data_IF_914976914678
#
_entry.id   IF_914976914678
#
_cell.length_a   1.000
_cell.length_b   1.000
_cell.length_c   1.000
_cell.angle_alpha   90.00
_cell.angle_beta   90.00
_cell.angle_gamma   90.00
#
_symmetry.space_group_name_H-M   'P 1'
#
loop_
_entity.id
_entity.type
_entity.pdbx_description
1 polymer ?
#
# COMPACT_ATOMS: atom_id res chain seq x y z
N UNK A 1 2.92 10.71 4.66
CA UNK A 1 1.35 9.61 3.98
C UNK A 1 1.03 8.72 5.49
N UNK A 2 0.14 8.53 6.08
CA UNK A 2 -0.23 8.17 7.61
C UNK A 2 -1.00 7.01 6.97
N UNK A 3 -1.50 5.57 7.60
CA UNK A 3 -2.62 4.90 7.01
C UNK A 3 -3.41 4.71 8.75
N UNK A 4 -4.52 4.33 8.49
CA UNK A 4 -5.83 4.60 9.30
C UNK A 4 -6.13 2.76 9.25
N UNK A 5 -5.88 2.24 10.37
CA UNK A 5 -7.19 0.98 9.94
C UNK A 5 -8.01 0.50 11.30
N UNK A 6 -8.58 1.80 11.33
CA UNK A 6 -10.12 2.05 12.29
C UNK A 6 -10.58 0.56 13.35
N UNK A 7 -9.29 0.38 13.93
CA UNK A 7 -9.67 -1.00 14.78
C UNK A 7 -10.03 -1.99 13.74
N UNK A 8 -9.38 -2.24 12.49
CA UNK A 8 -10.13 -2.81 11.77
C UNK A 8 -11.50 -3.25 11.09
N UNK A 9 -12.20 -1.95 11.37
CA UNK A 9 -13.29 -2.00 11.32
C UNK A 9 -13.93 -1.89 9.55
N UNK A 10 -14.53 -3.44 9.01
CA UNK A 10 -15.19 -3.27 7.49
C UNK A 10 -15.62 -2.18 7.11
N UNK A 11 -14.23 -2.15 5.71
CA UNK A 11 -14.57 -0.58 5.24
C UNK A 11 -14.44 0.38 5.50
N UNK A 12 -13.84 0.68 6.41
CA UNK A 12 -13.02 2.04 7.06
C UNK A 12 -12.01 2.53 6.95
N UNK A 13 -11.01 1.63 6.09
CA UNK A 13 -9.73 2.06 5.92
C UNK A 13 -9.36 3.05 4.97
N UNK A 14 -8.27 3.79 5.65
CA UNK A 14 -8.06 5.63 5.02
C UNK A 14 -6.70 5.63 5.00
N UNK A 15 -6.66 6.90 4.51
CA UNK A 15 -4.89 7.04 4.31
C UNK A 15 -5.17 8.55 4.65
N UNK A 16 -3.97 8.75 5.37
CA UNK A 16 -3.71 10.73 5.27
C UNK A 16 -2.33 10.95 4.76
N UNK A 17 -2.48 12.65 4.40
CA UNK A 17 -1.16 12.97 3.99
C UNK A 17 -0.79 13.86 4.81
N UNK A 18 0.47 14.51 4.94
CA UNK A 18 0.86 16.12 6.15
C UNK A 18 2.02 16.52 5.06
N UNK A 19 2.12 17.62 5.53
CA UNK A 19 3.02 18.70 5.47
C UNK A 19 3.94 18.31 6.70
N UNK A 20 5.31 18.75 6.13
CA UNK A 20 6.18 18.91 7.44
C UNK A 20 6.77 20.17 7.02
N UNK A 21 6.68 21.37 7.50
CA UNK A 21 6.87 22.19 7.72
C UNK A 21 8.12 22.61 8.83
N UNK A 22 9.48 23.21 9.02
CA UNK A 22 10.23 23.61 10.23
C UNK A 22 9.31 23.19 11.19
N UNK A 23 9.37 22.15 11.92
CA UNK A 23 9.31 21.25 13.27
C UNK A 23 7.85 21.20 13.24
N UNK A 24 7.18 21.87 12.41
CA UNK A 24 5.12 20.96 12.46
C UNK A 24 5.00 20.18 11.44
N UNK A 25 3.88 19.78 12.07
CA UNK A 25 2.99 19.00 10.69
C UNK A 25 1.83 19.22 10.82
N UNK A 26 1.50 19.41 9.52
CA UNK A 26 0.17 19.82 9.25
C UNK A 26 -0.76 18.73 8.17
N UNK A 27 -1.82 18.73 8.89
CA UNK A 27 -2.70 17.28 7.47
C UNK A 27 -2.91 18.32 6.37
N UNK A 28 -2.48 17.55 5.19
CA UNK A 28 -3.14 17.62 3.57
C UNK A 28 -4.39 17.35 3.34
N UNK A 29 -4.37 16.22 3.76
CA UNK A 29 -5.76 15.31 3.16
C UNK A 29 -6.07 14.25 4.71
N UNK A 30 -6.85 14.47 5.05
CA UNK A 30 -7.54 13.58 6.33
C UNK A 30 -8.41 12.58 5.92
N UNK A 31 -8.27 11.34 6.49
CA UNK A 31 -9.11 10.13 6.54
C UNK A 31 -9.45 9.96 4.99
N UNK A 32 -8.51 9.92 3.83
CA UNK A 32 -9.09 9.63 2.22
C UNK A 32 -9.47 7.93 2.30
N UNK A 33 -10.79 7.30 2.49
CA UNK A 33 -11.22 6.46 2.16
C UNK A 33 -11.16 5.33 1.01
N UNK A 34 -10.75 4.07 1.76
CA UNK A 34 -10.86 3.22 0.10
C UNK A 34 -11.74 2.73 0.17
N UNK A 35 -12.64 2.06 1.05
CA UNK A 35 -13.79 1.26 1.47
C UNK A 35 -13.29 -0.48 1.83
N UNK A 36 -11.69 -0.45 2.00
CA UNK A 36 -11.20 -1.35 2.30
C UNK A 36 -11.13 -1.31 4.25
N UNK A 37 -10.90 -3.13 4.27
CA UNK A 37 -10.44 -2.56 5.72
C UNK A 37 -8.68 -3.55 6.06
N UNK A 38 -8.36 -2.92 7.13
CA UNK A 38 -7.03 -3.04 7.96
C UNK A 38 -6.00 -2.76 7.10
N UNK A 39 -6.08 -1.47 6.69
CA UNK A 39 -5.21 -0.88 5.75
C UNK A 39 -4.15 -0.78 6.82
N UNK A 40 -2.75 -1.09 5.98
CA UNK A 40 -1.39 -1.29 6.92
C UNK A 40 0.00 -0.35 6.95
N UNK A 41 0.73 -1.15 5.54
CA UNK A 41 1.53 -0.04 5.12
C UNK A 41 1.44 0.87 3.93
N UNK A 42 2.20 1.65 3.91
CA UNK A 42 2.05 2.57 2.38
C UNK A 42 3.87 2.88 1.58
N UNK A 43 3.73 2.52 0.40
CA UNK A 43 4.40 3.49 -0.15
C UNK A 43 4.62 4.35 -1.05
N UNK A 44 5.27 5.29 -1.43
CA UNK A 44 5.28 6.03 -2.48
C UNK A 44 6.36 5.99 -3.53
N UNK A 45 5.72 5.98 -4.80
CA UNK A 45 6.72 6.19 -5.76
C UNK A 45 7.68 7.02 -5.76
N UNK A 46 8.92 6.87 -6.44
CA UNK A 46 9.68 7.27 -6.23
C UNK A 46 9.64 8.74 -6.85
N UNK A 47 8.74 8.94 -8.03
CA UNK A 47 8.29 10.70 -8.53
C UNK A 47 7.41 11.11 -7.84
N UNK A 48 7.22 10.90 -6.95
CA UNK A 48 5.98 11.48 -5.63
C UNK A 48 4.69 10.92 -6.04
N UNK A 49 4.37 10.81 -7.37
CA UNK A 49 2.88 11.02 -8.03
C UNK A 49 1.72 9.65 -7.50
N UNK A 50 2.13 8.40 -6.81
CA UNK A 50 1.42 7.52 -6.70
C UNK A 50 2.05 6.90 -4.81
N UNK A 51 0.60 6.28 -4.69
CA UNK A 51 1.06 5.44 -3.30
C UNK A 51 0.12 4.19 -3.28
N UNK A 52 0.88 3.16 -2.98
CA UNK A 52 0.69 2.11 -2.74
C UNK A 52 0.66 2.03 -0.79
N UNK A 53 -1.11 1.09 -0.83
CA UNK A 53 -1.03 0.58 0.23
C UNK A 53 -1.14 -0.94 0.34
N UNK A 54 -1.12 -1.25 1.12
CA UNK A 54 -1.82 -3.20 1.86
C UNK A 54 -2.85 -3.02 2.32
N UNK A 55 -3.65 -3.74 2.20
CA UNK A 55 -5.17 -3.95 2.96
C UNK A 55 -4.91 -5.42 3.67
N UNK A 56 -5.01 -5.26 4.83
CA UNK A 56 -4.64 -7.55 5.58
C UNK A 56 -5.42 -7.75 5.45
N UNK A 57 -6.76 -6.95 5.81
CA UNK A 57 -8.17 -8.30 5.76
C UNK A 57 -8.84 -8.58 4.52
N UNK A 58 -8.35 -7.83 3.01
CA UNK A 58 -9.04 -7.87 1.83
C UNK A 58 -8.05 -8.20 0.79
N UNK A 59 -6.29 -8.58 0.99
CA UNK A 59 -5.44 -9.20 -0.07
C UNK A 59 -5.77 -8.44 -1.06
N UNK A 60 -5.76 -7.06 -0.97
CA UNK A 60 -5.71 -5.74 -1.98
C UNK A 60 -4.78 -5.04 -1.70
N UNK A 61 -4.03 -4.49 -2.89
CA UNK A 61 -3.37 -3.42 -2.71
C UNK A 61 -4.17 -2.47 -3.27
N UNK A 62 -4.54 -0.96 -2.51
CA UNK A 62 -5.10 0.24 -3.02
C UNK A 62 -4.28 0.97 -3.72
N UNK A 63 -4.76 2.25 -4.35
CA UNK A 63 -3.41 2.93 -5.30
C UNK A 63 -4.61 4.33 -4.73
N UNK A 64 -3.51 5.22 -4.30
CA UNK A 64 -3.91 7.05 -4.36
C UNK A 64 -3.01 7.40 -5.42
N UNK A 65 -3.61 8.43 -6.01
CA UNK A 65 -2.54 9.91 -6.01
C UNK A 65 -2.54 10.29 -5.58
N UNK A 66 -1.25 11.45 -5.86
CA UNK A 66 -0.37 12.26 -4.33
C UNK A 66 -0.21 13.04 -5.64
N UNK A 67 -1.55 14.15 -5.20
CA UNK A 67 -1.23 15.71 -5.81
C UNK A 67 0.33 16.48 -5.53
N UNK A 68 0.25 17.40 -6.33
CA UNK A 68 1.55 18.32 -5.88
C UNK A 68 1.71 19.03 -5.04
N UNK A 69 0.32 19.26 -4.28
CA UNK A 69 0.19 19.70 -3.06
C UNK A 69 0.16 18.56 -1.68
N UNK A 70 0.72 17.59 -2.13
CA UNK A 70 0.40 16.59 -1.57
C UNK A 70 -0.76 15.57 -1.02
N UNK A 71 -1.82 15.84 -1.34
CA UNK A 71 -3.45 15.62 -1.31
C UNK A 71 -3.31 14.53 -1.92
N UNK A 72 -4.15 13.56 -1.28
CA UNK A 72 -4.58 12.23 -1.72
C UNK A 72 -5.80 12.54 -2.73
N UNK A 73 -6.06 11.57 -3.52
CA UNK A 73 -7.27 10.91 -4.16
C UNK A 73 -7.18 9.54 -4.42
N UNK A 74 -8.29 8.71 -4.00
CA UNK A 74 -8.06 7.03 -4.14
C UNK A 74 -8.60 6.99 -5.95
N UNK A 75 -7.81 6.36 -5.77
CA UNK A 75 -7.71 5.80 -7.73
C UNK A 75 -8.53 4.67 -8.00
N UNK A 76 -7.93 3.78 -7.03
CA UNK A 76 -7.83 2.38 -7.49
C UNK A 76 -7.89 1.61 -5.81
N UNK A 77 -9.11 1.14 -5.26
CA UNK A 77 -9.25 0.64 -4.06
C UNK A 77 -8.58 -0.87 -4.42
N UNK A 78 -8.24 -1.37 -5.40
CA UNK A 78 -7.85 -2.68 -5.47
C UNK A 78 -6.83 -2.87 -6.47
N UNK A 79 -5.95 -2.11 -6.87
CA UNK A 79 -5.13 -1.77 -7.93
C UNK A 79 -4.33 -3.17 -8.08
N UNK A 80 -3.77 -3.80 -7.21
CA UNK A 80 -2.94 -5.48 -7.10
C UNK A 80 -4.24 -5.94 -5.79
N UNK A 81 -4.33 -6.85 -6.56
CA UNK A 81 -5.10 -8.45 -5.96
C UNK A 81 -3.97 -9.73 -5.80
N UNK A 82 -3.53 -9.90 -4.68
CA UNK A 82 -2.44 -11.04 -4.27
C UNK A 82 -3.10 -12.45 -4.55
N UNK A 83 -4.87 -12.44 -3.66
CA UNK A 83 -5.47 -13.73 -4.23
C UNK A 83 -7.15 -12.83 -3.40
N UNK A 84 -7.80 -13.25 -4.59
CA UNK A 84 -9.25 -12.53 -3.71
C UNK A 84 -9.93 -12.89 -2.69
N UNK A 85 -10.18 -11.93 -1.47
CA UNK A 85 -10.41 -12.81 0.05
C UNK A 85 -9.55 -13.40 0.51
N UNK A 86 -7.97 -13.56 0.65
CA UNK A 86 -7.02 -13.77 1.26
C UNK A 86 -6.51 -12.65 2.06
N UNK A 87 -6.31 -12.99 3.31
CA UNK A 87 -5.98 -11.91 4.51
C UNK A 87 -4.72 -12.17 4.28
N UNK A 88 -3.76 -10.88 5.27
CA UNK A 88 -2.30 -11.14 5.41
C UNK A 88 -1.47 -10.23 5.03
N UNK A 89 -2.07 -9.28 3.77
CA UNK A 89 -0.75 -8.53 3.35
C UNK A 89 -0.61 -7.81 4.34
N UNK A 90 0.61 -7.59 4.28
CA UNK A 90 1.31 -7.04 5.80
C UNK A 90 2.06 -5.74 5.17
N UNK A 91 3.35 -5.97 4.83
CA UNK A 91 3.97 -5.07 4.08
C UNK A 91 4.41 -4.92 3.05
N UNK A 92 5.27 -3.74 2.15
CA UNK A 92 4.93 -3.66 0.98
C UNK A 92 6.28 -2.19 0.73
N UNK A 93 7.20 -2.85 -0.49
CA UNK A 93 8.13 -1.96 -0.80
C UNK A 93 8.31 -1.81 -2.16
N UNK A 94 9.14 -0.83 -2.73
CA UNK A 94 9.23 -0.75 -4.31
C UNK A 94 10.70 -0.82 -4.18
N UNK A 95 10.91 -1.78 -5.58
CA UNK A 95 12.21 -1.48 -5.84
C UNK A 95 13.19 -0.24 -5.73
N UNK A 96 14.51 -0.33 -5.69
CA UNK A 96 15.10 1.05 -5.91
C UNK A 96 14.98 1.53 -7.13
N UNK A 97 14.89 1.09 -8.12
CA UNK A 97 14.11 1.66 -9.47
C UNK A 97 13.12 2.11 -10.27
N UNK A 98 11.71 1.76 -8.26
CA UNK A 98 10.60 2.23 -8.68
C UNK A 98 9.78 1.11 -9.56
N UNK A 99 9.98 0.18 -10.09
CA UNK A 99 9.71 -0.43 -11.11
C UNK A 99 8.36 -1.44 -11.05
N UNK A 100 8.82 -2.43 -9.78
CA UNK A 100 8.55 -3.14 -8.99
C UNK A 100 8.21 -3.23 -7.40
N UNK A 101 6.08 -3.51 -7.18
CA UNK A 101 6.53 -3.48 -6.26
C UNK A 101 6.36 -4.97 -5.39
N UNK A 102 6.64 -4.78 -3.95
CA UNK A 102 6.34 -6.03 -3.12
C UNK A 102 5.99 -6.16 -2.45
N UNK A 103 4.72 -7.25 -2.08
CA UNK A 103 4.13 -7.14 -0.77
C UNK A 103 4.16 -8.68 -0.08
N UNK A 104 4.02 -8.32 0.93
CA UNK A 104 4.79 -9.94 1.90
C UNK A 104 3.25 -9.93 2.90
N UNK A 105 2.86 -11.38 2.12
CA UNK A 105 1.68 -11.90 3.15
C UNK A 105 2.09 -13.17 3.86
N UNK A 106 1.57 -12.58 5.17
CA UNK A 106 2.76 -13.16 6.38
C UNK A 106 1.76 -14.34 6.59
N UNK A 107 0.52 -14.29 6.59
CA UNK A 107 -0.76 -15.44 6.55
C UNK A 107 -0.07 -16.65 5.52
N UNK A 108 -0.68 -16.57 4.49
CA UNK A 108 -0.12 -17.49 3.05
C UNK A 108 1.40 -17.43 3.05
N UNK A 109 2.72 -16.60 3.75
CA UNK A 109 3.67 -17.17 3.85
C UNK A 109 4.54 -16.88 2.09
N UNK A 110 3.97 -15.82 1.55
CA UNK A 110 4.51 -15.45 0.54
C UNK A 110 4.76 -13.98 -0.07
N UNK A 111 5.75 -13.74 -1.22
CA UNK A 111 5.80 -12.41 -1.36
C UNK A 111 4.76 -12.26 -2.45
N UNK A 112 3.65 -11.60 -2.99
CA UNK A 112 3.58 -11.00 -4.14
C UNK A 112 4.40 -9.88 -5.14
N UNK A 113 4.10 -9.81 -6.29
CA UNK A 113 5.04 -9.20 -7.33
C UNK A 113 4.04 -8.65 -8.31
N UNK A 114 4.66 -7.10 -8.59
CA UNK A 114 3.32 -6.30 -9.65
C UNK A 114 4.91 -5.37 -10.48
N UNK A 115 4.84 -5.70 -11.59
CA UNK A 115 5.14 -4.43 -12.48
C UNK A 115 4.62 -3.25 -12.08
N UNK A 116 5.54 -2.03 -11.95
CA UNK A 116 4.56 -0.61 -11.30
C UNK A 116 4.46 0.24 -13.02
N UNK A 117 3.52 0.81 -13.90
CA UNK A 117 3.63 1.35 -15.11
C UNK A 117 3.72 2.71 -14.29
N UNK A 118 3.90 3.66 -15.67
CA UNK A 118 4.51 5.44 -15.58
C UNK A 118 2.78 5.66 -15.06
N UNK A 119 1.91 5.04 -15.34
CA UNK A 119 0.51 6.07 -14.64
C UNK A 119 0.39 5.07 -13.29
N UNK A 120 1.06 4.68 -12.46
CA UNK A 120 0.75 4.11 -11.14
C UNK A 120 -0.17 2.75 -11.68
N UNK A 121 -0.39 2.17 -12.32
CA UNK A 121 -1.16 0.64 -13.20
C UNK A 121 0.01 -0.36 -12.65
N UNK A 122 -0.47 -1.13 -11.65
CA UNK A 122 0.09 -2.67 -11.14
C UNK A 122 -0.56 -3.73 -11.99
N UNK A 123 1.05 -4.48 -12.85
CA UNK A 123 0.50 -5.95 -13.43
C UNK A 123 1.48 -6.72 -13.14
N UNK A 124 0.51 -7.73 -12.19
CA UNK A 124 1.06 -9.06 -12.04
C UNK A 124 1.60 -9.74 -12.36
N UNK A 125 3.12 -10.23 -11.87
CA UNK A 125 4.28 -10.91 -12.10
C UNK A 125 4.13 -12.17 -11.32
N UNK A 126 3.83 -12.12 -10.26
CA UNK A 126 3.45 -13.45 -9.71
C UNK A 126 3.31 -13.62 -7.81
N UNK A 127 3.74 -14.76 -7.87
CA UNK A 127 3.89 -14.80 -6.63
C UNK A 127 4.93 -16.38 -5.63
N UNK A 128 5.66 -16.30 -5.13
CA UNK A 128 7.09 -16.93 -4.70
C UNK A 128 6.88 -17.40 -3.38
N UNK A 129 6.67 -18.48 -2.72
CA UNK A 129 6.78 -19.35 -1.60
C UNK A 129 7.74 -19.49 -0.84
N UNK A 130 8.01 -19.58 0.25
CA UNK A 130 8.87 -20.25 1.17
C UNK A 130 9.56 -19.25 2.19
N UNK A 131 8.68 -18.36 2.95
CA UNK A 131 9.10 -17.14 3.86
C UNK A 131 8.84 -18.23 5.19
N UNK A 132 9.72 -17.69 6.02
CA UNK A 132 9.56 -18.54 7.92
C UNK A 132 8.01 -17.76 7.76
N UNK A 133 7.97 -18.74 9.22
CA UNK A 133 6.21 -18.54 9.54
C UNK A 133 6.41 -16.98 10.06
N UNK A 134 7.03 -16.65 10.97
CA UNK A 134 7.95 -15.49 11.96
C UNK A 134 8.28 -13.67 10.77
N UNK A 135 7.78 -14.08 9.19
CA UNK A 135 8.66 -12.88 8.50
C UNK A 135 7.17 -12.03 8.76
N UNK A 136 7.73 -10.13 9.28
CA UNK A 136 6.78 -10.12 9.06
C UNK A 136 7.23 -8.42 8.66
N UNK A 137 8.36 -8.16 7.58
CA UNK A 137 8.88 -7.04 7.01
C UNK A 137 9.40 -7.45 5.89
N UNK A 138 9.22 -6.14 5.32
CA UNK A 138 10.03 -6.38 3.69
C UNK A 138 10.99 -5.37 3.45
N UNK A 139 12.00 -5.61 2.64
CA UNK A 139 12.92 -4.32 1.89
C UNK A 139 12.97 -4.89 0.55
N UNK A 140 12.99 -4.28 -0.46
CA UNK A 140 13.56 -4.50 -1.71
C UNK A 140 14.35 -3.77 -2.60
N UNK A 141 15.68 -4.15 -2.99
CA UNK A 141 16.80 -3.30 -3.60
C UNK A 141 16.99 -3.33 -5.40
#
# INVERSE_FOLDING_TARGET
MVTEAFGAQKGKAAASSYALDSGSIRPVSRSVGNGRSEICWAVVTNDGRYAFTTNFADGAVSRYAVNADGRLSLEDATAGIAVDGETGLRDEDLSEDGRFLYVLNADSRRIFGWAVGTDGTLSRLGAWDGLPASAAGLAAS
#
